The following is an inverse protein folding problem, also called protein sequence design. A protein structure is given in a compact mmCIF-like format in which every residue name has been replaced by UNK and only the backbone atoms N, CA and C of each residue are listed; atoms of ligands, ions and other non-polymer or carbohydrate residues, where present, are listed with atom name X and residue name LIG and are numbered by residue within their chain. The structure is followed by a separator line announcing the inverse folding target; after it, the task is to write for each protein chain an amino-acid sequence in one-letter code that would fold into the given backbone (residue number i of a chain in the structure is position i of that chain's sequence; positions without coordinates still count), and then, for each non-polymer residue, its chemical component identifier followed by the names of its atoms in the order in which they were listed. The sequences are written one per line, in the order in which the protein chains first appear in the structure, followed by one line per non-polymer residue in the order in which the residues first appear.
data_IF_218064513715
#
_entry.id   IF_218064513715
#
_cell.length_a   1.000
_cell.length_b   1.000
_cell.length_c   1.000
_cell.angle_alpha   90.00
_cell.angle_beta   90.00
_cell.angle_gamma   90.00
#
_symmetry.space_group_name_H-M   'P 1'
#
loop_
_entity.id
_entity.type
_entity.pdbx_description
1 polymer ?
#
# COMPACT_ATOMS: atom_id res chain seq x y z
N UNK A 1 -15.70 -21.13 -59.14
CA UNK A 1 -15.37 -19.43 -58.62
C UNK A 1 -16.24 -19.74 -57.19
N UNK A 2 -15.93 -20.70 -56.37
CA UNK A 2 -16.43 -20.63 -54.89
C UNK A 2 -15.60 -21.02 -53.45
N UNK A 3 -14.28 -20.50 -53.85
CA UNK A 3 -13.53 -21.35 -53.02
C UNK A 3 -12.75 -20.07 -52.29
N UNK A 4 -12.48 -19.25 -52.41
CA UNK A 4 -11.69 -17.73 -52.32
C UNK A 4 -11.93 -16.78 -51.16
N UNK A 5 -13.22 -16.97 -50.58
CA UNK A 5 -13.97 -16.10 -49.86
C UNK A 5 -14.47 -16.42 -47.96
N UNK A 6 -13.20 -17.67 -47.91
CA UNK A 6 -13.28 -18.30 -46.36
C UNK A 6 -12.10 -18.19 -45.78
N UNK A 7 -11.09 -17.18 -46.43
CA UNK A 7 -9.54 -16.54 -45.52
C UNK A 7 -9.38 -15.50 -45.48
N UNK A 8 -10.53 -14.89 -45.42
CA UNK A 8 -10.79 -13.32 -44.81
C UNK A 8 -11.47 -13.01 -43.58
N UNK A 9 -12.06 -13.84 -43.42
CA UNK A 9 -12.60 -13.52 -41.93
C UNK A 9 -12.10 -14.06 -40.72
N UNK A 10 -11.10 -14.94 -40.87
CA UNK A 10 -10.38 -15.45 -40.21
C UNK A 10 -8.92 -14.28 -39.46
N UNK A 11 -8.82 -13.54 -40.48
CA UNK A 11 -7.93 -12.67 -39.99
C UNK A 11 -7.96 -10.88 -39.10
N UNK A 12 -9.22 -10.80 -39.02
CA UNK A 12 -10.05 -9.82 -38.23
C UNK A 12 -10.46 -10.27 -36.85
N UNK A 13 -10.24 -11.17 -36.63
CA UNK A 13 -10.55 -11.40 -34.77
C UNK A 13 -9.47 -11.67 -33.54
N UNK A 14 -7.95 -11.46 -34.56
CA UNK A 14 -7.18 -11.47 -33.58
C UNK A 14 -6.12 -9.95 -33.58
N UNK A 15 -7.24 -9.18 -33.70
CA UNK A 15 -6.43 -7.94 -33.28
C UNK A 15 -7.04 -6.93 -32.16
N UNK A 16 -8.06 -7.75 -31.67
CA UNK A 16 -8.99 -7.37 -30.35
C UNK A 16 -8.48 -8.27 -29.19
N UNK A 17 -7.69 -7.28 -28.14
CA UNK A 17 -7.03 -7.74 -26.88
C UNK A 17 -5.55 -7.47 -26.59
N UNK A 18 -4.91 -6.33 -26.86
CA UNK A 18 -4.09 -5.86 -26.19
C UNK A 18 -4.44 -4.88 -25.52
N UNK A 19 -5.13 -5.68 -23.94
CA UNK A 19 -5.49 -4.93 -22.96
C UNK A 19 -4.38 -3.94 -22.90
N UNK A 20 -4.27 -2.91 -22.94
CA UNK A 20 -3.83 -1.74 -22.46
C UNK A 20 -3.73 -1.65 -20.69
N UNK A 21 -1.43 -2.02 -20.98
CA UNK A 21 -1.49 -2.28 -19.55
C UNK A 21 -1.81 -0.45 -18.63
N UNK A 22 -1.71 0.46 -19.42
CA UNK A 22 -1.78 2.09 -19.14
C UNK A 22 -3.68 2.16 -19.14
N UNK A 23 -3.72 2.97 -17.90
CA UNK A 23 -4.65 3.72 -17.53
C UNK A 23 -5.27 4.69 -18.95
N UNK A 24 -6.34 5.09 -19.25
CA UNK A 24 -6.68 5.76 -19.75
C UNK A 24 -6.15 7.66 -19.11
N UNK A 25 -6.39 8.43 -20.63
CA UNK A 25 -5.43 9.93 -20.43
C UNK A 25 -6.93 10.46 -20.65
N UNK A 26 -7.07 11.78 -20.32
CA UNK A 26 -7.65 12.59 -20.23
C UNK A 26 -6.99 14.58 -20.09
N UNK A 27 -7.54 15.21 -20.82
CA UNK A 27 -7.10 16.61 -20.65
C UNK A 27 -7.22 17.36 -19.00
N UNK A 28 -6.48 17.51 -18.37
CA UNK A 28 -6.81 18.47 -17.38
C UNK A 28 -7.73 19.98 -17.93
N UNK A 29 -8.23 20.24 -17.33
CA UNK A 29 -8.60 21.94 -17.46
C UNK A 29 -7.21 23.19 -17.16
N UNK A 30 -7.70 23.96 -18.06
CA UNK A 30 -6.10 24.89 -17.52
C UNK A 30 -6.06 25.40 -15.40
N UNK A 31 -7.29 25.81 -15.43
CA UNK A 31 -7.26 25.45 -13.77
C UNK A 31 -6.54 24.44 -13.04
N UNK A 32 -6.88 23.47 -13.68
CA UNK A 32 -6.07 22.42 -12.85
C UNK A 32 -4.76 22.17 -12.53
N UNK A 33 -4.46 22.40 -14.59
CA UNK A 33 -3.34 22.42 -14.49
C UNK A 33 -2.24 23.52 -13.76
N UNK A 34 -3.09 24.66 -13.94
CA UNK A 34 -2.00 25.70 -13.58
C UNK A 34 -2.00 25.58 -11.26
N UNK A 35 -3.26 24.93 -11.22
CA UNK A 35 -2.77 24.67 -9.58
C UNK A 35 -2.57 23.41 -9.35
N UNK A 36 -2.26 22.47 -10.36
CA UNK A 36 -1.24 21.25 -10.06
C UNK A 36 0.30 21.80 -10.16
N UNK A 37 0.81 23.25 -11.32
CA UNK A 37 1.83 23.38 -11.10
C UNK A 37 2.41 24.39 -10.31
N UNK A 38 1.63 24.59 -9.44
CA UNK A 38 1.90 26.04 -8.03
C UNK A 38 2.48 24.84 -7.20
N UNK A 39 1.61 23.43 -6.85
CA UNK A 39 2.15 22.47 -5.98
C UNK A 39 3.67 22.60 -6.17
N UNK A 40 4.84 22.45 -7.06
CA UNK A 40 5.68 21.33 -7.41
C UNK A 40 6.76 22.58 -7.05
N UNK A 41 6.69 24.04 -6.95
CA UNK A 41 7.76 24.77 -6.02
C UNK A 41 7.27 25.01 -4.88
N UNK A 42 6.38 24.75 -4.39
CA UNK A 42 6.03 24.92 -2.91
C UNK A 42 6.59 23.50 -2.26
N UNK A 43 6.99 22.46 -2.87
CA UNK A 43 7.32 20.92 -2.00
C UNK A 43 8.69 20.93 -2.35
N UNK A 44 8.94 21.35 -3.49
CA UNK A 44 10.47 20.92 -3.69
C UNK A 44 11.52 22.21 -4.66
N UNK A 45 11.11 23.14 -4.21
CA UNK A 45 12.22 24.23 -4.65
C UNK A 45 13.30 24.83 -3.76
N UNK A 46 13.66 23.82 -2.84
CA UNK A 46 14.67 23.92 -2.05
C UNK A 46 16.28 23.24 -2.35
N UNK A 47 15.98 22.81 -3.60
CA UNK A 47 17.40 21.90 -4.18
C UNK A 47 17.83 20.52 -3.22
N UNK A 48 16.94 20.45 -2.01
CA UNK A 48 17.40 19.17 -1.56
C UNK A 48 16.72 18.31 -1.61
N UNK A 49 15.16 18.51 -2.25
CA UNK A 49 14.35 17.51 -2.33
C UNK A 49 14.15 17.36 -4.06
N UNK A 50 13.57 16.35 -4.20
CA UNK A 50 13.67 15.72 -5.97
C UNK A 50 12.09 14.76 -5.84
N UNK A 51 11.32 15.78 -6.83
CA UNK A 51 10.11 14.96 -7.76
C UNK A 51 10.57 13.68 -8.81
N UNK A 52 10.33 12.61 -8.63
CA UNK A 52 10.43 11.78 -9.25
C UNK A 52 9.37 11.30 -10.18
N UNK A 53 7.99 11.50 -9.76
CA UNK A 53 7.09 11.11 -10.77
C UNK A 53 5.68 11.72 -9.71
N UNK A 54 4.60 12.39 -10.51
CA UNK A 54 3.63 12.71 -10.01
C UNK A 54 2.52 12.62 -11.05
N UNK A 55 1.31 11.37 -10.63
CA UNK A 55 -0.09 11.27 -11.48
C UNK A 55 -1.33 11.77 -10.72
N UNK A 56 -1.96 12.80 -11.47
CA UNK A 56 -3.25 12.71 -10.81
C UNK A 56 -4.22 11.70 -11.60
N UNK A 57 -5.48 10.87 -10.74
CA UNK A 57 -6.25 10.47 -11.63
C UNK A 57 -7.68 10.85 -11.53
N UNK A 58 -8.56 11.35 -12.12
CA UNK A 58 -9.69 11.27 -11.88
C UNK A 58 -10.83 10.70 -12.81
N UNK A 59 -12.28 9.92 -12.17
CA UNK A 59 -12.81 9.25 -12.90
C UNK A 59 -12.55 8.28 -13.80
N UNK A 60 -11.11 7.62 -13.08
CA UNK A 60 -10.83 6.77 -13.50
C UNK A 60 -9.74 6.18 -14.77
N UNK A 61 -9.02 7.82 -15.49
CA UNK A 61 -8.59 8.58 -16.32
C UNK A 61 -7.56 9.52 -15.70
N UNK A 62 -5.92 9.34 -15.93
CA UNK A 62 -5.03 10.02 -15.90
C UNK A 62 -5.19 12.05 -16.59
N UNK A 63 -5.33 13.10 -15.71
CA UNK A 63 -5.74 13.87 -16.29
C UNK A 63 -4.52 14.94 -15.93
N UNK A 64 -3.19 14.55 -15.21
CA UNK A 64 -1.87 15.38 -14.93
C UNK A 64 -1.01 14.41 -15.01
N UNK A 65 0.27 14.31 -15.26
CA UNK A 65 0.96 13.77 -15.40
C UNK A 65 2.81 14.14 -15.65
N UNK A 66 3.67 14.35 -14.41
CA UNK A 66 5.23 15.13 -14.16
C UNK A 66 6.22 14.15 -13.80
N UNK A 67 7.26 14.48 -14.60
CA UNK A 67 8.28 13.38 -13.80
C UNK A 67 9.22 14.49 -13.89
N UNK A 68 10.92 14.14 -13.23
CA UNK A 68 11.96 14.77 -14.12
C UNK A 68 12.46 14.33 -15.02
N UNK A 69 13.25 15.01 -15.40
CA UNK A 69 14.22 14.69 -16.47
C UNK A 69 14.85 13.01 -16.82
N UNK A 70 15.12 12.89 -15.10
CA UNK A 70 15.92 11.37 -14.60
C UNK A 70 14.72 10.40 -14.37
N UNK A 71 13.99 10.51 -14.61
CA UNK A 71 12.79 9.07 -14.40
C UNK A 71 11.52 9.09 -15.55
N UNK A 72 10.81 8.45 -15.04
CA UNK A 72 9.85 8.36 -15.79
C UNK A 72 8.52 7.30 -15.49
N UNK A 73 7.48 7.70 -15.44
CA UNK A 73 6.06 7.22 -15.19
C UNK A 73 6.24 5.74 -14.85
N UNK A 74 7.01 5.09 -16.08
CA UNK A 74 6.89 3.64 -16.29
C UNK A 74 8.19 2.90 -15.76
N UNK A 75 9.22 3.97 -15.16
CA UNK A 75 10.08 3.31 -14.47
C UNK A 75 9.28 2.78 -13.11
N UNK A 76 10.11 1.50 -12.69
CA UNK A 76 9.96 1.07 -11.67
C UNK A 76 10.85 1.57 -10.50
N UNK A 77 10.41 1.90 -9.17
CA UNK A 77 10.59 3.21 -8.18
C UNK A 77 10.36 2.41 -6.87
N UNK A 78 11.70 2.16 -5.62
CA UNK A 78 11.10 1.28 -4.53
C UNK A 78 10.06 2.26 -3.79
N UNK A 79 9.00 1.06 -3.26
CA UNK A 79 7.71 1.58 -2.93
C UNK A 79 7.42 1.96 -1.36
N UNK A 80 8.87 1.79 -0.37
CA UNK A 80 9.21 1.40 0.62
C UNK A 80 7.98 1.04 1.28
N UNK A 81 7.40 1.92 2.45
CA UNK A 81 6.01 1.15 3.35
C UNK A 81 5.27 1.37 2.58
N UNK A 82 4.82 1.78 1.55
CA UNK A 82 3.44 1.21 0.62
C UNK A 82 3.53 -0.21 0.13
N UNK A 83 4.21 -0.63 0.19
CA UNK A 83 4.52 -2.22 0.13
C UNK A 83 3.27 -2.97 1.48
N UNK A 84 3.56 -2.13 2.57
CA UNK A 84 2.16 -2.85 3.54
C UNK A 84 0.91 -3.61 2.98
N UNK A 85 0.74 -2.39 2.36
CA UNK A 85 -0.96 -2.41 1.73
C UNK A 85 -1.08 -3.47 1.02
N UNK A 86 -0.36 -3.62 0.04
CA UNK A 86 0.19 -4.64 -0.82
C UNK A 86 -0.35 -5.92 -0.04
N UNK A 87 0.97 -6.25 1.17
CA UNK A 87 0.75 -7.43 2.08
C UNK A 87 -0.72 -7.41 2.91
N UNK A 88 -1.27 -6.26 3.25
CA UNK A 88 -2.48 -6.63 3.90
C UNK A 88 -3.47 -7.20 2.56
N UNK A 89 -3.50 -6.43 1.41
CA UNK A 89 -4.32 -7.15 0.36
C UNK A 89 -4.44 -8.32 -0.08
N UNK A 90 -3.05 -8.98 0.22
CA UNK A 90 -3.04 -10.07 -0.09
C UNK A 90 -2.91 -11.46 0.83
N UNK A 91 -3.86 -10.90 2.11
CA UNK A 91 -4.23 -11.27 3.29
C UNK A 91 -6.00 -11.15 3.12
N UNK A 92 -6.22 -10.35 2.76
CA UNK A 92 -7.49 -10.09 2.21
C UNK A 92 -7.92 -11.29 0.98
N UNK A 93 -7.36 -11.26 -0.07
CA UNK A 93 -7.46 -12.46 -0.45
C UNK A 93 -7.33 -13.63 -0.25
N UNK A 94 -6.28 -13.87 0.78
CA UNK A 94 -6.40 -15.06 1.82
C UNK A 94 -7.57 -15.32 2.42
N UNK A 95 -7.92 -14.36 3.18
CA UNK A 95 -9.40 -14.48 3.79
C UNK A 95 -10.82 -14.59 3.08
N UNK A 96 -10.39 -14.36 1.21
CA UNK A 96 -11.30 -14.03 0.78
C UNK A 96 -11.51 -16.02 0.56
N UNK A 97 -10.11 -16.46 0.27
CA UNK A 97 -10.62 -17.68 -0.05
C UNK A 97 -10.62 -18.91 0.66
N UNK A 98 -10.39 -18.35 2.17
CA UNK A 98 -10.87 -19.28 3.34
C UNK A 98 -9.71 -19.73 3.41
N UNK A 99 -8.76 -19.43 3.69
CA UNK A 99 -7.40 -19.65 3.61
C UNK A 99 -7.16 -19.27 5.49
N UNK A 100 -7.17 -18.20 5.46
CA UNK A 100 -7.24 -17.57 6.45
C UNK A 100 -8.51 -16.46 7.29
N UNK A 101 -8.32 -16.09 8.53
CA UNK A 101 -8.97 -15.11 9.34
C UNK A 101 -8.39 -14.00 10.00
N UNK A 102 -8.59 -12.94 10.30
CA UNK A 102 -8.36 -11.68 10.82
C UNK A 102 -8.18 -12.29 12.46
N UNK A 103 -8.90 -13.14 12.54
CA UNK A 103 -9.22 -13.26 13.70
C UNK A 103 -8.46 -14.53 14.38
N UNK A 104 -7.80 -15.03 13.63
CA UNK A 104 -6.23 -16.29 14.01
C UNK A 104 -5.51 -15.80 14.43
N UNK A 105 -5.06 -16.69 15.24
CA UNK A 105 -3.67 -16.49 16.14
C UNK A 105 -2.39 -16.82 15.75
N UNK A 106 -1.72 -16.05 15.53
CA UNK A 106 -0.46 -16.44 14.59
C UNK A 106 0.45 -17.17 15.05
N UNK A 107 0.46 -17.46 16.69
CA UNK A 107 1.12 -18.76 17.03
C UNK A 107 0.85 -20.53 16.74
N UNK A 108 -0.97 -20.28 16.10
CA UNK A 108 -1.36 -21.52 15.46
C UNK A 108 -0.59 -21.19 13.84
N UNK A 109 -0.76 -20.66 13.43
CA UNK A 109 -0.04 -20.56 12.03
C UNK A 109 1.24 -20.85 11.62
N UNK A 110 2.47 -19.78 12.73
CA UNK A 110 3.21 -20.16 12.39
C UNK A 110 4.55 -20.79 13.79
N UNK A 111 3.49 -20.89 14.54
CA UNK A 111 4.08 -21.42 15.71
C UNK A 111 5.47 -22.52 16.26
N UNK A 112 5.84 -23.11 14.94
CA UNK A 112 6.93 -23.41 14.76
C UNK A 112 8.42 -22.81 14.93
N UNK A 113 8.03 -21.34 14.11
CA UNK A 113 8.89 -20.06 14.76
C UNK A 113 8.84 -19.57 15.89
N UNK A 114 8.01 -20.06 16.95
CA UNK A 114 8.39 -19.36 17.82
C UNK A 114 9.41 -20.14 18.76
N UNK A 115 9.78 -18.83 19.96
CA UNK A 115 10.63 -19.84 21.03
C UNK A 115 9.79 -21.16 21.57
N UNK A 116 10.57 -21.93 22.33
CA UNK A 116 9.99 -22.88 23.08
C UNK A 116 9.49 -21.68 24.34
N UNK A 117 9.90 -21.00 25.17
CA UNK A 117 9.64 -20.10 26.06
C UNK A 117 9.03 -19.08 25.48
N UNK A 118 7.80 -18.76 25.42
CA UNK A 118 7.13 -18.04 24.43
C UNK A 118 7.13 -16.40 25.03
N UNK A 119 7.69 -14.86 25.05
CA UNK A 119 7.39 -14.07 25.49
C UNK A 119 5.75 -14.09 25.87
N UNK A 120 5.64 -13.23 26.81
CA UNK A 120 4.37 -12.76 27.69
C UNK A 120 3.59 -11.86 26.84
N UNK A 121 2.35 -12.55 26.31
CA UNK A 121 1.08 -12.20 25.27
C UNK A 121 1.44 -12.59 23.96
N UNK A 122 2.48 -13.36 23.53
CA UNK A 122 2.69 -13.87 22.10
C UNK A 122 1.69 -14.58 21.65
N UNK A 123 1.11 -15.78 22.70
CA UNK A 123 -0.24 -16.45 21.92
C UNK A 123 -0.89 -15.53 22.08
N UNK A 124 -1.27 -14.43 22.38
CA UNK A 124 -2.48 -12.96 22.30
C UNK A 124 -2.57 -12.82 20.78
N UNK A 125 -1.37 -12.34 19.98
CA UNK A 125 -1.65 -11.82 18.67
C UNK A 125 -2.24 -12.39 17.33
N UNK A 126 -3.33 -11.78 17.46
CA UNK A 126 -3.99 -11.96 16.05
C UNK A 126 -3.50 -12.06 14.57
N UNK A 127 -3.97 -12.08 13.50
CA UNK A 127 -3.74 -11.39 12.22
C UNK A 127 -3.79 -10.12 12.28
N UNK A 128 -5.03 -9.57 12.79
CA UNK A 128 -5.70 -8.00 13.06
C UNK A 128 -4.46 -7.41 13.59
N UNK A 129 -4.38 -7.60 14.74
CA UNK A 129 -3.14 -7.11 15.52
C UNK A 129 -1.77 -6.62 14.36
N UNK A 130 -1.70 -7.63 13.90
CA UNK A 130 -0.45 -7.27 12.79
C UNK A 130 -0.75 -6.34 11.69
N UNK A 131 -2.43 -6.41 11.74
CA UNK A 131 -2.76 -5.36 10.39
C UNK A 131 -3.03 -4.13 10.60
N UNK A 132 -3.08 -4.02 11.81
CA UNK A 132 -3.37 -2.61 13.02
C UNK A 132 -2.20 -1.96 13.17
N UNK A 133 -0.91 -2.43 13.28
CA UNK A 133 -0.28 -1.96 14.13
C UNK A 133 -0.06 -2.29 15.54
N UNK A 134 -0.70 -3.22 16.09
CA UNK A 134 -0.83 -2.88 17.24
C UNK A 134 -0.60 -4.69 17.93
N UNK A 135 -0.14 -4.88 17.28
CA UNK A 135 0.58 -6.45 17.80
C UNK A 135 1.77 -6.73 19.13
N UNK A 136 2.39 -5.48 19.55
CA UNK A 136 3.17 -5.67 20.53
C UNK A 136 4.75 -6.29 20.37
N UNK A 137 4.47 -6.66 19.02
CA UNK A 137 6.55 -7.38 18.81
C UNK A 137 6.98 -6.23 18.99
N UNK A 138 8.54 -6.85 18.90
CA UNK A 138 9.46 -5.91 18.51
C UNK A 138 10.20 -5.22 17.39
N UNK A 139 10.28 -4.26 17.62
CA UNK A 139 10.41 -3.31 16.34
C UNK A 139 11.82 -3.10 15.52
N UNK A 140 12.73 -4.28 16.37
CA UNK A 140 14.07 -4.34 15.28
C UNK A 140 13.59 -5.22 14.02
N UNK A 141 14.94 -4.04 13.26
CA UNK A 141 14.74 -4.55 11.85
C UNK A 141 16.06 -5.21 11.28
N UNK A 142 16.01 -5.79 10.22
CA UNK A 142 17.13 -6.28 9.32
C UNK A 142 18.55 -5.52 9.17
N UNK A 143 19.67 -5.93 9.92
CA UNK A 143 20.95 -4.77 9.60
C UNK A 143 21.81 -3.86 10.65
N UNK A 144 22.53 -3.44 10.88
CA UNK A 144 23.54 -2.51 12.10
C UNK A 144 23.68 -3.71 12.53
N UNK A 145 24.24 -3.03 13.49
CA UNK A 145 24.58 -4.51 14.74
C UNK A 145 24.06 -5.11 15.86
N UNK A 146 22.70 -4.42 16.06
CA UNK A 146 21.68 -5.00 17.22
C UNK A 146 20.68 -5.36 16.13
N UNK A 147 20.59 -5.53 14.82
CA UNK A 147 19.32 -6.05 14.08
C UNK A 147 19.30 -7.27 13.69
N UNK A 148 18.40 -7.91 13.38
CA UNK A 148 18.27 -9.47 12.70
C UNK A 148 18.97 -9.51 11.60
N UNK A 149 19.47 -11.09 12.05
CA UNK A 149 20.68 -11.63 10.78
C UNK A 149 20.60 -12.56 10.09
N UNK A 150 20.35 -13.55 10.38
CA UNK A 150 20.16 -15.13 9.54
C UNK A 150 18.70 -15.18 9.08
N UNK A 151 17.54 -15.25 10.84
CA UNK A 151 16.03 -15.74 10.51
C UNK A 151 15.54 -14.70 11.18
N UNK A 152 14.89 -14.16 10.43
CA UNK A 152 14.17 -12.56 10.98
C UNK A 152 13.02 -12.96 11.70
N UNK A 153 12.29 -14.04 11.17
CA UNK A 153 11.28 -14.72 11.70
C UNK A 153 11.15 -15.06 13.03
N UNK A 154 12.54 -16.07 13.11
CA UNK A 154 12.71 -16.50 14.63
C UNK A 154 13.65 -15.90 15.47
N UNK A 155 14.37 -14.57 14.78
CA UNK A 155 14.82 -13.65 15.45
C UNK A 155 14.63 -12.71 16.42
N UNK A 156 13.30 -11.98 15.34
CA UNK A 156 12.00 -11.34 15.94
C UNK A 156 11.23 -12.22 16.86
N UNK A 157 10.72 -12.85 16.76
CA UNK A 157 9.69 -13.99 17.50
C UNK A 157 10.36 -13.86 19.12
N UNK A 158 11.84 -14.35 19.26
CA UNK A 158 12.73 -14.53 20.31
C UNK A 158 12.46 -12.92 21.60
N UNK A 159 12.56 -11.77 20.57
CA UNK A 159 12.44 -10.70 21.38
C UNK A 159 11.47 -10.03 22.64
N UNK A 160 11.74 -9.68 23.49
CA UNK A 160 10.50 -9.30 24.64
C UNK A 160 9.37 -8.33 23.15
N UNK A 161 8.13 -8.75 23.70
CA UNK A 161 6.84 -7.68 23.74
C UNK A 161 7.42 -6.66 24.18
N UNK A 162 6.95 -5.38 23.47
CA UNK A 162 6.85 -4.04 24.02
C UNK A 162 5.22 -3.53 24.57
N UNK A 163 4.24 -4.79 24.33
CA UNK A 163 2.99 -4.31 25.02
C UNK A 163 1.84 -5.01 24.51
N UNK A 164 0.83 -5.30 25.35
CA UNK A 164 -0.15 -6.32 25.15
C UNK A 164 -0.71 -6.20 24.06
N UNK A 165 -0.93 -7.51 22.96
CA UNK A 165 -1.70 -6.78 21.33
C UNK A 165 -3.38 -6.01 21.75
N UNK A 166 -3.31 -5.30 20.78
CA UNK A 166 -4.32 -4.32 21.03
C UNK A 166 -4.64 -2.87 21.51
N UNK A 167 -3.25 -2.87 22.46
CA UNK A 167 -3.53 -2.16 23.68
C UNK A 167 -3.15 -0.41 22.88
N UNK A 168 -1.84 -0.81 21.88
CA UNK A 168 -1.65 0.56 21.15
C UNK A 168 -0.97 0.26 19.97
N UNK A 169 -1.46 1.67 19.50
CA UNK A 169 -0.25 1.53 18.27
C UNK A 169 1.27 1.57 18.11
N UNK A 170 1.82 0.81 17.44
CA UNK A 170 3.17 1.03 17.26
C UNK A 170 3.37 0.75 15.99
N UNK A 171 3.86 2.03 15.03
CA UNK A 171 4.25 1.38 13.82
C UNK A 171 5.62 0.54 13.65
N UNK A 172 5.12 -0.57 13.04
CA UNK A 172 6.22 -1.81 12.86
C UNK A 172 5.92 -2.54 11.55
N UNK A 173 7.32 -2.30 10.70
CA UNK A 173 7.35 -2.83 9.47
C UNK A 173 7.74 -4.40 9.86
N UNK A 174 8.55 -4.96 10.99
CA UNK A 174 8.21 -6.46 10.90
C UNK A 174 7.01 -7.02 11.39
N UNK A 175 6.37 -6.59 12.04
CA UNK A 175 4.68 -6.96 12.08
C UNK A 175 4.38 -7.19 10.28
N UNK A 176 4.50 -6.65 9.50
CA UNK A 176 3.86 -6.36 7.69
C UNK A 176 4.89 -7.61 7.53
N UNK A 177 6.16 -7.74 7.85
CA UNK A 177 7.13 -9.17 7.37
C UNK A 177 6.06 -10.33 7.91
N UNK A 178 5.98 -10.57 9.39
CA UNK A 178 5.31 -11.79 9.89
C UNK A 178 4.06 -12.15 8.94
N UNK A 179 3.52 -10.99 8.47
CA UNK A 179 2.10 -10.90 7.60
C UNK A 179 2.54 -11.47 6.63
N UNK A 180 3.74 -11.45 5.54
CA UNK A 180 4.19 -12.12 4.41
C UNK A 180 4.42 -13.54 5.41
N UNK A 181 4.78 -13.82 6.15
CA UNK A 181 5.70 -15.03 6.53
C UNK A 181 4.13 -15.69 6.92
N UNK A 182 3.03 -15.65 7.34
CA UNK A 182 1.68 -15.82 7.87
C UNK A 182 0.97 -16.44 6.38
N UNK A 183 1.01 -15.43 5.43
CA UNK A 183 0.45 -15.51 3.97
C UNK A 183 1.32 -17.28 3.35
N UNK A 184 2.57 -16.55 3.40
CA UNK A 184 2.81 -18.16 2.73
C UNK A 184 2.91 -19.21 3.26
N UNK A 185 3.07 -18.97 4.59
CA UNK A 185 2.56 -20.36 5.30
C UNK A 185 1.26 -21.08 4.90
N UNK A 186 -0.05 -20.17 4.36
CA UNK A 186 -1.35 -20.67 4.74
C UNK A 186 -1.34 -20.86 2.87
N UNK A 187 -0.55 -20.23 2.10
CA UNK A 187 -1.01 -20.58 0.72
C UNK A 187 0.24 -21.41 0.00
N UNK A 188 1.34 -21.58 1.03
CA UNK A 188 2.46 -22.01 -0.12
C UNK A 188 3.12 -21.21 -0.93
N UNK A 189 2.75 -19.95 -0.97
CA UNK A 189 3.14 -19.09 -2.23
C UNK A 189 3.70 -17.86 -1.38
N UNK A 190 4.73 -17.14 -1.70
CA UNK A 190 5.08 -15.92 -1.62
C UNK A 190 4.25 -14.38 -1.91
N UNK A 191 3.93 -13.72 -1.07
CA UNK A 191 3.69 -12.48 -1.22
C UNK A 191 2.98 -11.99 -3.21
N UNK A 192 4.74 -11.98 -3.50
CA UNK A 192 4.91 -11.73 -4.53
C UNK A 192 3.87 -12.53 -5.81
N UNK A 193 4.44 -13.67 -5.75
CA UNK A 193 3.77 -14.86 -6.61
C UNK A 193 2.25 -14.65 -6.04
N UNK A 194 1.78 -14.60 -5.28
CA UNK A 194 0.39 -14.82 -4.50
C UNK A 194 -0.15 -13.82 -5.47
N UNK A 195 0.15 -12.57 -4.97
CA UNK A 195 -0.28 -11.42 -6.14
C UNK A 195 -0.46 -11.29 -7.37
N UNK A 196 0.74 -11.69 -7.94
CA UNK A 196 1.16 -11.67 -9.55
C UNK A 196 -0.22 -12.16 -10.23
N UNK A 197 -0.96 -13.62 -9.65
CA UNK A 197 -1.80 -13.31 -10.49
C UNK A 197 -3.26 -13.32 -9.64
N UNK A 198 -3.38 -13.04 -8.55
CA UNK A 198 -4.36 -12.71 -7.77
C UNK A 198 -5.22 -10.56 -8.06
N UNK A 199 -3.82 -9.91 -8.22
CA UNK A 199 -4.31 -8.43 -8.38
C UNK A 199 -2.98 -8.16 -9.41
N UNK A 200 -1.60 -8.60 -9.24
CA UNK A 200 -0.88 -7.53 -10.49
C UNK A 200 -1.39 -8.01 -12.06
N UNK A 201 -1.67 -9.39 -12.51
CA UNK A 201 -2.16 -9.82 -13.82
C UNK A 201 -3.58 -9.33 -14.15
N UNK A 202 -4.69 -9.23 -13.33
CA UNK A 202 -5.81 -8.55 -13.23
C UNK A 202 -5.90 -7.10 -13.81
N UNK A 203 -4.76 -6.01 -12.63
CA UNK A 203 -4.62 -4.75 -12.94
C UNK A 203 -3.68 -4.31 -13.88
N UNK A 204 -3.49 -5.57 -14.87
CA UNK A 204 -1.74 -4.91 -15.58
C UNK A 204 -0.98 -4.81 -15.09
N UNK A 205 -0.54 -4.87 -14.30
CA UNK A 205 0.75 -4.83 -13.46
C UNK A 205 1.82 -5.81 -13.97
N UNK A 206 2.54 -5.34 -15.08
CA UNK A 206 3.80 -6.53 -15.33
C UNK A 206 5.25 -6.53 -15.12
N UNK A 207 5.56 -5.38 -14.31
CA UNK A 207 6.78 -5.15 -14.36
C UNK A 207 7.09 -4.36 -12.67
N UNK A 208 7.27 -5.83 -11.84
CA UNK A 208 7.49 -6.06 -10.20
C UNK A 208 8.65 -6.51 -9.86
N UNK A 209 9.31 -5.95 -8.80
CA UNK A 209 10.35 -6.64 -8.14
C UNK A 209 9.55 -6.18 -6.47
N UNK A 210 10.34 -7.94 -5.70
CA UNK A 210 10.30 -7.19 -3.93
C UNK A 210 11.12 -8.26 -3.45
N UNK A 211 12.07 -7.33 -2.94
CA UNK A 211 13.03 -8.16 -1.73
C UNK A 211 12.36 -9.24 -0.96
N UNK A 212 13.12 -9.86 -0.31
CA UNK A 212 13.43 -10.92 0.16
C UNK A 212 14.11 -11.00 1.68
N UNK A 213 13.72 -12.11 2.53
CA UNK A 213 14.18 -12.39 3.93
C UNK A 213 15.56 -13.38 3.34
N UNK A 214 16.48 -13.77 3.92
CA UNK A 214 17.41 -14.93 3.86
C UNK A 214 16.36 -16.54 3.96
N UNK A 215 15.24 -16.56 3.90
CA UNK A 215 14.43 -17.98 4.21
C UNK A 215 13.67 -17.42 3.09
N UNK A 216 13.33 -16.78 1.99
CA UNK A 216 12.58 -15.89 0.94
C UNK A 216 11.70 -16.17 0.75
N UNK A 217 11.11 -15.41 2.38
CA UNK A 217 9.90 -14.54 2.10
C UNK A 217 9.78 -13.23 1.74
N UNK A 218 9.16 -12.80 0.88
CA UNK A 218 8.61 -11.62 0.71
C UNK A 218 9.00 -10.45 2.26
N UNK A 219 10.05 -9.45 1.56
CA UNK A 219 10.18 -8.14 3.29
C UNK A 219 8.28 -8.23 3.54
N UNK A 220 7.45 -8.12 2.80
CA UNK A 220 5.98 -7.73 3.34
C UNK A 220 6.05 -5.81 3.80
N UNK A 221 7.04 -5.73 4.73
CA UNK A 221 6.56 -4.46 5.04
C UNK A 221 7.56 -3.07 4.37
N UNK A 222 8.26 -3.53 3.13
CA UNK A 222 9.20 -2.70 2.11
C UNK A 222 9.31 -3.81 0.81
N UNK A 223 10.48 -2.90 0.11
CA UNK A 223 10.92 -3.90 -0.66
C UNK A 223 10.68 -4.30 -1.84
N UNK A 224 9.09 -3.73 -2.40
CA UNK A 224 8.56 -3.47 -3.53
C UNK A 224 8.74 -2.55 -4.64
N UNK A 225 9.38 -3.02 -5.54
CA UNK A 225 9.35 -2.02 -6.86
C UNK A 225 8.49 -2.15 -7.51
N UNK A 226 7.84 -0.45 -8.29
CA UNK A 226 6.60 -0.96 -9.01
C UNK A 226 6.75 0.43 -9.62
N UNK A 227 6.02 0.76 -10.95
CA UNK A 227 6.41 2.22 -11.59
C UNK A 227 4.99 2.93 -11.23
N UNK A 228 4.90 4.06 -11.41
CA UNK A 228 4.27 5.09 -10.81
C UNK A 228 2.70 5.07 -10.97
N UNK A 229 2.64 4.30 -12.40
CA UNK A 229 1.30 3.98 -12.87
C UNK A 229 0.65 2.78 -12.28
N UNK A 230 1.34 1.84 -11.96
CA UNK A 230 1.07 0.65 -11.06
C UNK A 230 0.83 0.91 -9.51
N UNK A 231 1.56 1.85 -9.84
CA UNK A 231 0.41 2.18 -8.07
C UNK A 231 -0.54 3.31 -7.78
N UNK A 232 -0.63 4.04 -9.23
CA UNK A 232 -2.42 4.71 -9.62
C UNK A 232 -3.33 3.43 -9.51
N UNK A 233 -3.02 2.50 -10.01
CA UNK A 233 -3.57 1.15 -10.61
C UNK A 233 -4.47 0.54 -9.01
N UNK A 234 -3.16 0.78 -8.11
CA UNK A 234 -3.58 0.17 -7.01
C UNK A 234 -4.54 1.09 -6.21
N UNK A 235 -3.83 2.49 -6.54
CA UNK A 235 -5.19 3.45 -5.81
C UNK A 235 -7.01 3.19 -6.10
N UNK A 236 -6.63 2.90 -7.48
CA UNK A 236 -8.17 3.15 -7.83
C UNK A 236 -8.69 1.94 -7.89
N UNK A 237 -7.79 0.47 -7.46
CA UNK A 237 -8.55 -0.30 -7.15
C UNK A 237 -8.94 -0.51 -5.71
N UNK A 238 -8.51 0.49 -4.81
CA UNK A 238 -9.06 0.73 -3.68
C UNK A 238 -10.20 1.70 -3.38
N UNK A 239 -10.17 2.63 -4.34
CA UNK A 239 -11.21 3.42 -4.88
C UNK A 239 -12.42 3.03 -4.93
N UNK A 240 -12.26 1.89 -5.98
CA UNK A 240 -13.45 1.12 -6.72
C UNK A 240 -14.04 -0.40 -5.72
N UNK A 241 -12.90 -0.35 -4.07
CA UNK A 241 -13.98 -1.63 -3.63
C UNK A 241 -13.24 -2.53 -4.07
N UNK A 242 -12.54 -2.73 -4.48
CA UNK A 242 -11.83 -4.02 -5.05
C UNK A 242 -12.92 -4.76 -6.85
N UNK A 243 -13.32 -3.84 -6.89
CA UNK A 243 -13.72 -4.09 -8.60
C UNK A 243 -12.83 -3.42 -9.65
N UNK A 244 -12.78 -3.72 -10.53
CA UNK A 244 -11.71 -3.80 -11.62
C UNK A 244 -12.26 -4.18 -13.25
N UNK A 245 -11.99 -3.02 -14.05
CA UNK A 245 -12.90 -3.57 -15.08
C UNK A 245 -13.94 -4.33 -14.97
N UNK A 246 -15.52 -3.84 -13.81
CA UNK A 246 -16.25 -4.47 -13.82
C UNK A 246 -16.46 -5.39 -12.93
N UNK A 247 -15.18 -6.47 -13.21
CA UNK A 247 -15.12 -7.57 -12.51
C UNK A 247 -15.23 -7.51 -10.96
N UNK A 248 -15.26 -7.63 -10.00
CA UNK A 248 -15.05 -7.65 -8.22
C UNK A 248 -13.91 -9.12 -8.24
N UNK A 249 -13.24 -8.09 -8.25
CA UNK A 249 -11.47 -9.34 -7.68
C UNK A 249 -11.80 -9.67 -6.14
N UNK A 250 -11.61 -8.72 -5.05
CA UNK A 250 -11.87 -8.86 -3.65
C UNK A 250 -12.89 -8.35 -3.27
N UNK A 251 -13.41 -9.08 -1.96
CA UNK A 251 -14.86 -8.29 -1.36
C UNK A 251 -14.58 -7.16 -0.88
N UNK A 252 -16.05 -6.32 -1.02
CA UNK A 252 -15.95 -5.15 -0.46
C UNK A 252 -16.25 -5.06 0.86
N UNK A 253 -16.06 -5.73 1.79
CA UNK A 253 -16.11 -5.91 2.99
C UNK A 253 -14.72 -5.60 3.69
N UNK A 254 -13.70 -5.91 2.93
CA UNK A 254 -12.25 -5.92 3.13
C UNK A 254 -11.65 -4.35 3.10
N UNK A 255 -12.47 -3.79 2.52
CA UNK A 255 -11.93 -2.18 1.71
C UNK A 255 -12.91 -1.80 3.28
N UNK A 256 -14.11 -1.75 3.38
CA UNK A 256 -14.83 -1.47 4.72
C UNK A 256 -13.71 -1.07 5.57
N UNK A 257 -12.88 -2.91 6.15
CA UNK A 257 -12.18 -2.27 7.18
C UNK A 257 -11.05 -1.91 6.80
N UNK A 258 -10.80 -2.08 5.56
CA UNK A 258 -8.59 -1.51 5.47
C UNK A 258 -8.91 -0.12 5.68
N UNK A 259 -10.17 0.73 5.27
CA UNK A 259 -9.98 1.62 5.02
C UNK A 259 -11.05 2.70 6.24
N UNK A 260 -10.70 1.89 7.34
CA UNK A 260 -11.58 2.71 8.31
C UNK A 260 -10.32 2.14 9.50
N UNK A 261 -11.02 3.28 10.24
CA UNK A 261 -9.75 3.23 11.26
C UNK A 261 -10.11 2.41 12.53
N UNK A 262 -8.98 1.34 12.81
CA UNK A 262 -9.02 -0.20 13.32
C UNK A 262 -8.72 0.42 14.65
N UNK A 263 -7.59 1.44 14.37
CA UNK A 263 -6.79 1.89 15.86
C UNK A 263 -6.30 3.48 15.84
N UNK A 264 -6.29 4.07 17.14
CA UNK A 264 -5.93 5.61 17.10
C UNK A 264 -4.49 5.56 17.32
N UNK A 265 -3.57 6.36 16.50
CA UNK A 265 -2.16 6.69 16.55
C UNK A 265 -1.95 6.97 18.22
N UNK A 266 -2.69 7.54 18.96
CA UNK A 266 -2.90 8.32 20.22
C UNK A 266 -4.15 7.83 21.33
N UNK A 267 -4.07 6.82 20.59
CA UNK A 267 -5.08 5.68 21.68
C UNK A 267 -4.14 5.56 23.31
N UNK A 268 -4.78 5.95 24.03
CA UNK A 268 -3.74 5.77 25.85
C UNK A 268 -3.08 6.71 25.86
N UNK A 269 -2.72 7.75 24.96
CA UNK A 269 -1.61 8.77 24.92
C UNK A 269 -2.15 10.06 25.12
N UNK A 270 -3.22 10.47 24.55
CA UNK A 270 -4.05 11.91 24.18
C UNK A 270 -5.62 11.30 25.03
N UNK A 271 -6.08 12.10 26.34
CA UNK A 271 -7.00 11.84 26.57
C UNK A 271 -8.47 12.95 27.49
N UNK A 272 -7.84 13.65 27.37
CA UNK A 272 -8.51 14.97 26.79
C UNK A 272 -9.30 15.73 25.67
N UNK A 273 -10.48 15.93 25.28
CA UNK A 273 -10.81 16.44 23.93
C UNK A 273 -9.89 17.54 23.58
N UNK A 274 -9.42 18.55 24.07
CA UNK A 274 -8.38 19.30 23.91
C UNK A 274 -7.11 18.80 23.22
N UNK A 275 -6.36 17.79 23.92
CA UNK A 275 -5.64 17.47 23.60
C UNK A 275 -5.69 16.60 22.03
N UNK A 276 -6.97 15.89 21.91
CA UNK A 276 -7.33 15.07 20.47
C UNK A 276 -7.74 16.66 19.48
N UNK A 277 -8.01 17.35 19.84
CA UNK A 277 -8.29 18.65 19.40
C UNK A 277 -7.53 19.35 18.38
N UNK A 278 -5.89 19.51 19.44
CA UNK A 278 -4.36 19.78 18.77
C UNK A 278 -3.65 19.00 18.31
N UNK A 279 -4.51 17.81 17.44
CA UNK A 279 -3.61 16.98 16.29
C UNK A 279 -4.58 16.46 15.21
N UNK A 280 -6.06 17.39 15.26
CA UNK A 280 -6.73 17.21 14.40
C UNK A 280 -6.24 17.57 12.64
N UNK A 281 -5.57 18.29 12.59
CA UNK A 281 -4.76 18.78 11.81
C UNK A 281 -3.41 17.78 10.93
N UNK A 282 -3.10 16.71 12.31
CA UNK A 282 -2.06 15.69 11.70
C UNK A 282 -2.42 14.38 10.67
N UNK A 283 -2.27 14.72 9.30
CA UNK A 283 -2.21 13.47 8.92
C UNK A 283 -1.83 11.99 9.29
N UNK A 284 -1.26 11.53 10.45
CA UNK A 284 -1.05 10.88 10.72
C UNK A 284 -1.39 10.69 12.35
N UNK A 285 -2.68 11.44 12.39
CA UNK A 285 -3.14 11.24 13.67
C UNK A 285 -4.42 11.04 13.48
N UNK A 286 -5.37 10.27 12.49
CA UNK A 286 -6.63 10.07 12.11
C UNK A 286 -7.09 8.82 12.20
N UNK A 287 -5.87 7.44 12.71
CA UNK A 287 -6.86 6.25 12.51
C UNK A 287 -5.78 5.72 11.70
N UNK A 288 -5.57 4.02 12.07
CA UNK A 288 -4.90 3.19 10.92
C UNK A 288 -5.94 2.04 10.75
N UNK A 289 -6.01 1.55 9.67
CA UNK A 289 -6.52 0.53 9.11
C UNK A 289 -5.83 -0.80 8.84
N UNK A 290 -6.12 -1.65 7.85
CA UNK A 290 -5.67 -2.65 7.55
C UNK A 290 -4.05 -2.07 6.62
N UNK A 291 -3.29 -1.91 7.43
CA UNK A 291 -1.83 -1.29 6.53
C UNK A 291 -1.54 -0.23 5.87
N UNK A 292 -2.86 0.70 6.14
CA UNK A 292 -3.48 1.74 5.46
C UNK A 292 -3.85 3.03 6.26
N UNK A 293 -3.18 4.20 5.96
CA UNK A 293 -3.00 5.47 6.70
C UNK A 293 -4.69 5.96 6.91
N UNK A 294 -5.67 6.29 7.56
CA UNK A 294 -6.83 7.47 7.42
C UNK A 294 -6.33 8.84 7.61
N UNK A 295 -6.72 9.79 6.67
CA UNK A 295 -6.33 11.25 6.82
C UNK A 295 -6.72 12.16 6.86
N UNK A 296 -6.93 13.44 7.26
CA UNK A 296 -7.69 14.59 7.07
C UNK A 296 -8.53 14.54 5.54
N UNK A 297 -9.70 15.03 5.74
CA UNK A 297 -10.39 15.48 4.51
C UNK A 297 -11.26 14.13 4.05
N UNK A 298 -11.06 12.91 5.09
CA UNK A 298 -12.03 11.95 4.47
C UNK A 298 -11.57 10.87 3.73
N UNK A 299 -9.85 11.47 3.62
CA UNK A 299 -8.70 10.74 2.60
C UNK A 299 -7.92 9.45 2.65
N UNK A 300 -7.46 8.77 2.40
CA UNK A 300 -6.81 7.45 2.58
C UNK A 300 -5.39 7.22 2.01
N UNK A 301 -4.21 6.58 3.02
CA UNK A 301 -3.15 6.68 2.08
C UNK A 301 -2.42 5.68 2.19
N UNK A 302 -1.66 5.38 1.26
CA UNK A 302 -0.97 4.79 0.83
C UNK A 302 0.60 5.32 1.44
N UNK A 303 1.49 5.41 2.00
CA UNK A 303 2.59 5.69 2.30
C UNK A 303 3.99 4.93 2.80
N UNK A 304 4.98 5.70 1.86
CA UNK A 304 6.65 5.14 2.21
C UNK A 304 7.37 6.55 2.54
N UNK A 305 8.59 6.17 2.77
CA UNK A 305 9.42 6.73 3.04
C UNK A 305 9.99 7.31 1.74
N UNK A 306 10.38 8.26 2.30
CA UNK A 306 10.94 9.19 1.66
C UNK A 306 10.24 10.14 0.13
N UNK A 307 8.78 10.23 0.70
CA UNK A 307 7.90 10.53 -0.37
C UNK A 307 7.10 9.55 -1.53
N UNK A 308 7.06 8.78 -1.23
CA UNK A 308 6.20 7.64 -1.37
C UNK A 308 4.42 7.84 -1.24
N UNK A 309 3.59 8.30 -2.04
CA UNK A 309 2.30 8.37 -1.85
C UNK A 309 1.42 7.92 -2.60
N UNK A 310 0.56 6.84 -2.21
CA UNK A 310 -0.89 7.25 -3.23
C UNK A 310 -1.82 7.58 -2.48
N UNK A 311 -2.89 8.90 -2.47
CA UNK A 311 -3.78 9.46 -2.08
C UNK A 311 -4.58 8.99 -2.47
N UNK A 312 -6.13 8.49 -1.77
CA UNK A 312 -7.06 7.65 -2.45
C UNK A 312 -8.07 9.19 -1.96
N UNK A 313 -9.24 9.43 -2.68
CA UNK A 313 -9.68 10.86 -2.66
C UNK A 313 -10.84 10.33 -3.20
N UNK A 314 -12.27 10.07 -2.34
CA UNK A 314 -13.23 9.09 -2.33
C UNK A 314 -14.26 9.97 -2.58
N UNK A 315 -14.28 11.33 -2.21
CA UNK A 315 -14.70 12.14 -2.38
C UNK A 315 -15.41 12.89 -3.62
N UNK A 316 -13.73 12.76 -4.54
CA UNK A 316 -13.53 13.48 -5.69
C UNK A 316 -13.45 12.22 -6.97
N UNK A 317 -13.77 11.58 -6.37
CA UNK A 317 -13.30 9.60 -7.27
C UNK A 317 -12.35 9.99 -7.91
N UNK A 318 -10.99 9.95 -7.39
CA UNK A 318 -9.63 10.55 -7.63
C UNK A 318 -8.44 9.73 -7.10
N UNK A 319 -7.18 9.81 -7.61
CA UNK A 319 -6.30 9.09 -7.06
C UNK A 319 -4.95 10.09 -7.11
N UNK A 320 -3.92 10.74 -6.62
CA UNK A 320 -3.00 11.32 -6.29
C UNK A 320 -1.60 10.41 -5.95
N UNK A 321 -0.80 10.06 -7.02
CA UNK A 321 0.71 9.51 -6.99
C UNK A 321 1.53 10.45 -6.63
N UNK A 322 2.28 10.23 -5.52
CA UNK A 322 3.47 11.25 -5.84
C UNK A 322 4.80 9.91 -5.60
N UNK A 323 6.03 10.40 -6.11
CA UNK A 323 7.58 9.39 -6.13
C UNK A 323 8.32 10.22 -6.27
N UNK A 324 9.11 10.70 -4.71
CA UNK A 324 9.84 11.37 -4.22
C UNK A 324 11.60 10.80 -4.04
N UNK A 325 12.26 11.89 -3.49
CA UNK A 325 13.32 11.73 -2.69
C UNK A 325 13.15 13.16 -1.95
N UNK A 326 12.71 13.13 -0.80
CA UNK A 326 12.48 13.99 0.37
C UNK A 326 11.79 13.40 1.87
N UNK A 327 12.74 14.35 2.63
CA UNK A 327 12.30 14.04 3.89
C UNK A 327 11.09 15.10 4.65
N UNK A 328 10.33 15.42 3.61
CA UNK A 328 9.21 16.65 3.83
C UNK A 328 7.52 15.97 3.58
N UNK A 329 7.63 15.11 3.81
CA UNK A 329 7.01 14.32 4.13
C UNK A 329 5.17 14.82 4.28
N UNK A 330 4.68 16.00 5.47
CA UNK A 330 3.93 17.12 5.69
C UNK A 330 4.10 17.59 4.21
N UNK A 331 4.94 18.36 3.99
CA UNK A 331 4.65 19.29 3.20
C UNK A 331 3.98 18.89 1.58
N UNK A 332 4.55 17.49 1.25
CA UNK A 332 3.89 16.87 0.56
C UNK A 332 2.36 16.45 0.52
N UNK A 333 1.81 16.28 1.39
CA UNK A 333 0.62 15.98 1.60
C UNK A 333 -0.32 17.51 1.85
N UNK A 334 0.11 18.45 2.32
CA UNK A 334 -0.24 19.59 2.63
C UNK A 334 -0.28 19.86 1.31
N UNK A 335 0.91 20.19 0.18
CA UNK A 335 0.72 20.33 -1.12
C UNK A 335 -0.15 19.81 -1.91
N UNK A 336 -0.84 18.79 -1.51
CA UNK A 336 -2.30 18.08 -1.91
C UNK A 336 -3.43 18.05 -1.55
N UNK A 337 -3.83 18.51 -0.67
CA UNK A 337 -4.53 19.55 -0.20
C UNK A 337 -4.93 20.87 -0.10
N UNK A 338 -3.72 21.42 -0.43
CA UNK A 338 -4.00 22.74 -0.74
C UNK A 338 -4.13 23.55 -2.57
N UNK A 339 -3.45 22.27 -3.34
CA UNK A 339 -2.94 22.72 -4.84
C UNK A 339 -4.28 21.42 -5.53
N UNK A 340 -4.37 20.23 -5.35
CA UNK A 340 -4.28 19.19 -6.07
C UNK A 340 -6.11 19.16 -5.72
N UNK A 341 -6.44 18.71 -4.23
CA UNK A 341 -8.04 18.46 -3.70
C UNK A 341 -8.70 20.14 -4.23
N UNK A 342 -8.55 21.12 -4.10
CA UNK A 342 -9.65 21.70 -4.53
C UNK A 342 -10.28 22.47 -6.05
N UNK A 343 -9.19 21.49 -6.80
CA UNK A 343 -9.40 21.93 -8.27
C UNK A 343 -9.71 20.58 -8.73
N UNK A 344 -10.29 19.62 -7.81
CA UNK A 344 -10.51 17.62 -8.58
C UNK A 344 -11.99 17.91 -8.47
#
# INVERSE_FOLDING_TARGET
MKKLLLFLAGAMMLAACRETTKLPRAEATEAQKESFDKMFPYVWDDGTNELHAALVVQDGKVIYERTDPAHSIDQKHVMWSVSKTFTATAIGFAVQDGLLRVDDRMVDIIGDLCPPERPQWMDEITVHHLLTMSSGLSTTEPGGENGLKEDWARELLALPMHFRPGEYFEYNSMGSYILSVILTRVTGERVDNYLGHKLFKPLGITDWWWDASPQDFSAGGWGLFISAESLAKMGMFFLQKGVWNGKRLLGEDWFAEAMSPQIMQYRNKLTTPEEIASVADNDWQHGYGYQMWCCTHDCYRLDGAWGQFCVIIPEKNAVVVLLSHTTRLAYELKGVWEYILPVL
#
